data_IF_884413490741
#
_entry.id   IF_884413490741
#
_cell.length_a   1.000
_cell.length_b   1.000
_cell.length_c   1.000
_cell.angle_alpha   90.00
_cell.angle_beta   90.00
_cell.angle_gamma   90.00
#
_symmetry.space_group_name_H-M   'P 1'
#
loop_
_entity.id
_entity.type
_entity.pdbx_description
1 polymer ?
#
# COMPACT_ATOMS: atom_id res chain seq x y z
N UNK A 1 17.02 33.34 -17.34
CA UNK A 1 17.41 32.99 -16.30
C UNK A 1 16.48 32.19 -15.39
N UNK A 2 15.48 32.01 -15.79
CA UNK A 2 14.27 31.59 -15.22
C UNK A 2 13.74 29.97 -14.76
N UNK A 3 14.81 28.99 -15.57
CA UNK A 3 14.38 27.67 -15.30
C UNK A 3 14.88 26.60 -13.95
N UNK A 4 15.86 27.76 -13.16
CA UNK A 4 16.14 26.67 -11.65
C UNK A 4 15.59 26.93 -10.67
N UNK A 5 14.42 28.03 -10.85
CA UNK A 5 14.01 28.39 -9.67
C UNK A 5 12.53 27.42 -9.54
N UNK A 6 12.40 26.74 -10.54
CA UNK A 6 11.05 25.90 -10.80
C UNK A 6 11.29 24.59 -9.60
N UNK A 7 12.72 23.96 -10.11
CA UNK A 7 13.41 22.70 -9.61
C UNK A 7 13.11 22.91 -8.02
N UNK A 8 13.55 23.67 -7.26
CA UNK A 8 13.34 23.83 -5.76
C UNK A 8 11.85 23.58 -4.86
N UNK A 9 11.07 24.27 -5.66
CA UNK A 9 9.87 23.92 -5.04
C UNK A 9 9.46 22.53 -5.12
N UNK A 10 9.65 21.80 -6.52
CA UNK A 10 9.11 20.48 -6.34
C UNK A 10 9.79 19.48 -5.40
N UNK A 11 11.29 19.46 -4.79
CA UNK A 11 11.75 18.88 -3.72
C UNK A 11 11.21 19.03 -2.28
N UNK A 12 10.63 19.57 -2.18
CA UNK A 12 10.26 19.65 -0.49
C UNK A 12 9.01 19.04 -0.16
N UNK A 13 8.13 18.34 -0.83
CA UNK A 13 7.24 17.84 -0.49
C UNK A 13 7.47 16.52 0.05
N UNK A 14 8.70 16.09 0.02
CA UNK A 14 9.04 14.32 0.42
C UNK A 14 9.85 14.19 1.52
N UNK A 15 9.80 14.95 2.20
CA UNK A 15 10.77 15.11 3.85
C UNK A 15 9.46 14.82 4.82
N UNK A 16 8.49 14.81 5.26
CA UNK A 16 8.19 14.58 6.05
C UNK A 16 7.18 13.09 6.19
N UNK A 17 8.33 12.64 6.06
CA UNK A 17 8.46 10.96 7.04
C UNK A 17 7.98 11.14 8.73
N UNK A 18 6.83 10.35 8.83
CA UNK A 18 5.88 10.82 10.45
C UNK A 18 7.10 9.85 11.34
N UNK A 19 7.90 10.36 11.82
CA UNK A 19 8.83 9.88 13.12
C UNK A 19 7.24 9.15 13.95
N UNK A 20 5.86 9.80 14.25
CA UNK A 20 4.93 9.11 14.82
C UNK A 20 4.23 7.80 14.42
N UNK A 21 4.92 6.92 13.29
CA UNK A 21 4.29 5.85 12.68
C UNK A 21 4.89 4.43 13.51
N UNK A 22 6.17 4.90 13.91
CA UNK A 22 6.58 3.79 14.74
C UNK A 22 5.68 3.22 16.64
N UNK A 23 4.21 3.48 16.39
CA UNK A 23 3.76 2.94 17.42
C UNK A 23 3.88 1.62 17.38
N UNK A 24 4.60 1.07 18.65
CA UNK A 24 4.42 -0.72 18.55
C UNK A 24 3.26 -1.37 18.59
N UNK A 25 3.03 -1.36 17.20
CA UNK A 25 2.26 -2.31 17.06
C UNK A 25 2.13 -3.47 16.86
N UNK A 26 1.07 -3.69 18.55
CA UNK A 26 1.01 -4.97 18.71
C UNK A 26 0.99 -6.08 17.62
N UNK A 27 1.62 -6.75 18.22
CA UNK A 27 1.69 -8.54 17.09
C UNK A 27 0.36 -8.92 16.87
N UNK A 28 -0.18 -8.31 16.64
CA UNK A 28 -1.83 -8.86 16.52
C UNK A 28 -2.27 -9.66 14.91
N UNK A 29 -3.24 -10.64 15.20
CA UNK A 29 -3.56 -11.31 13.84
C UNK A 29 -4.16 -10.11 12.67
N UNK A 30 -3.52 -10.28 11.83
CA UNK A 30 -4.39 -9.47 9.91
C UNK A 30 -5.43 -10.37 10.05
N UNK A 31 -6.52 -9.79 9.74
CA UNK A 31 -7.65 -9.94 9.13
C UNK A 31 -7.44 -9.93 7.59
N UNK A 32 -7.36 -10.55 6.52
CA UNK A 32 -7.34 -11.15 5.19
C UNK A 32 -8.37 -10.49 4.56
N UNK A 33 -9.52 -10.22 5.07
CA UNK A 33 -10.82 -9.83 4.39
C UNK A 33 -10.33 -7.74 4.54
N UNK A 34 -9.50 -7.48 5.61
CA UNK A 34 -9.66 -6.12 5.80
C UNK A 34 -8.76 -5.86 4.79
N UNK A 35 -7.80 -6.56 4.57
CA UNK A 35 -6.53 -6.41 3.96
C UNK A 35 -6.98 -5.99 2.50
N UNK A 36 -7.89 -6.76 2.24
CA UNK A 36 -8.48 -6.87 0.74
C UNK A 36 -9.70 -5.73 0.46
N UNK A 37 -10.31 -5.09 1.41
CA UNK A 37 -11.45 -3.81 1.93
C UNK A 37 -10.07 -2.90 1.66
N UNK A 38 -8.83 -2.37 2.59
CA UNK A 38 -8.03 -1.61 2.16
C UNK A 38 -7.39 -1.48 1.30
N UNK A 39 -7.05 -2.75 0.27
CA UNK A 39 -6.69 -2.21 -1.02
C UNK A 39 -7.75 -2.47 -2.65
N UNK A 40 -8.73 -1.81 -2.05
CA UNK A 40 -10.02 -1.81 -2.38
C UNK A 40 -9.86 0.10 -2.60
N UNK A 41 -10.05 0.31 -1.91
CA UNK A 41 -9.84 2.15 -1.37
C UNK A 41 -8.49 2.36 -1.84
N UNK A 42 -7.64 2.09 -1.45
CA UNK A 42 -5.98 2.67 -1.49
C UNK A 42 -5.48 1.60 -2.52
N UNK A 43 -5.05 1.82 -3.88
CA UNK A 43 -3.85 1.05 -4.27
C UNK A 43 -2.46 0.72 -3.71
N UNK A 44 -2.38 -0.51 -2.76
CA UNK A 44 -1.31 -0.98 -2.17
C UNK A 44 -1.88 -0.97 -0.62
N UNK A 45 -3.01 -0.51 -0.59
CA UNK A 45 -2.92 -0.32 0.82
C UNK A 45 -3.31 -1.49 1.63
N UNK A 46 -3.61 -2.92 1.15
CA UNK A 46 -3.48 -4.04 1.96
C UNK A 46 -2.15 -4.39 1.98
N UNK A 47 -1.17 -4.49 1.34
CA UNK A 47 0.29 -4.69 1.71
C UNK A 47 0.76 -4.20 2.83
N UNK A 48 -0.01 -2.68 2.70
CA UNK A 48 0.32 -1.72 3.99
C UNK A 48 -0.17 -1.95 5.63
N UNK A 49 -1.50 -2.74 4.96
CA UNK A 49 -2.20 -2.72 6.22
C UNK A 49 -1.71 -4.00 6.84
N UNK A 50 -0.72 -5.11 6.17
CA UNK A 50 -0.52 -6.32 6.88
C UNK A 50 1.23 -6.04 7.40
N UNK A 51 1.69 -5.04 6.58
CA UNK A 51 3.19 -4.56 7.51
C UNK A 51 4.35 -5.23 6.10
N UNK A 52 3.51 -5.29 5.39
CA UNK A 52 4.81 -5.37 3.93
C UNK A 52 4.68 -4.52 3.01
N UNK A 53 5.52 -3.48 3.99
CA UNK A 53 5.70 -2.05 3.80
C UNK A 53 6.40 -1.74 2.29
N UNK A 54 7.32 -2.42 2.36
CA UNK A 54 8.26 -2.53 0.84
C UNK A 54 7.24 -2.74 -0.45
N UNK A 55 5.89 -3.83 -0.35
CA UNK A 55 5.33 -4.01 -1.45
C UNK A 55 4.18 -3.00 -1.55
N UNK A 56 3.59 -2.61 -0.23
CA UNK A 56 2.77 -1.81 -0.63
C UNK A 56 3.66 -0.02 -1.19
N UNK A 57 4.45 0.36 -0.79
CA UNK A 57 5.14 1.67 -1.42
C UNK A 57 5.29 0.95 -2.28
N UNK A 58 6.03 -0.02 -2.90
CA UNK A 58 5.91 -0.26 -4.64
C UNK A 58 4.73 -0.22 -5.33
N UNK A 59 3.74 -0.60 -4.99
CA UNK A 59 2.35 -0.89 -5.76
C UNK A 59 1.75 0.74 -5.57
N UNK A 60 1.64 1.81 -4.37
CA UNK A 60 1.44 3.21 -4.50
C UNK A 60 2.46 3.76 -5.52
N UNK A 61 3.96 3.96 -5.92
CA UNK A 61 4.49 3.99 -6.09
C UNK A 61 4.64 3.77 -8.11
N UNK A 62 4.20 2.67 -7.95
CA UNK A 62 3.96 2.20 -9.39
C UNK A 62 2.24 2.67 -10.19
N UNK A 63 1.45 2.87 -9.44
CA UNK A 63 0.24 3.27 -9.58
C UNK A 63 -0.01 4.90 -9.81
N UNK A 64 0.70 6.14 -8.86
CA UNK A 64 0.89 6.82 -8.82
C UNK A 64 1.80 7.70 -10.11
N UNK A 65 3.03 6.76 -10.02
CA UNK A 65 3.67 6.88 -10.94
C UNK A 65 3.54 6.97 -12.47
N UNK A 66 2.89 5.73 -12.85
CA UNK A 66 2.72 5.41 -14.09
C UNK A 66 1.18 6.42 -14.78
N UNK A 67 0.64 7.14 -14.04
CA UNK A 67 -0.58 8.51 -14.08
C UNK A 67 0.22 9.74 -14.32
N UNK A 68 1.34 9.55 -13.33
CA UNK A 68 2.03 10.76 -13.29
C UNK A 68 3.24 11.05 -13.96
N UNK A 69 3.79 10.22 -14.94
CA UNK A 69 4.13 10.09 -16.36
C UNK A 69 3.44 9.82 -17.59
N UNK A 70 2.96 9.22 -17.32
CA UNK A 70 1.73 9.52 -18.80
C UNK A 70 0.68 10.50 -18.79
N UNK A 71 0.49 11.47 -18.02
CA UNK A 71 -0.05 12.84 -18.10
C UNK A 71 1.04 13.57 -18.57
N UNK A 72 2.25 13.80 -17.71
CA UNK A 72 3.35 14.32 -18.21
C UNK A 72 3.60 14.33 -19.87
N UNK A 73 3.79 13.22 -20.30
CA UNK A 73 4.55 13.04 -21.37
C UNK A 73 3.17 13.37 -22.51
N UNK A 74 1.78 12.92 -22.21
CA UNK A 74 0.66 13.64 -23.12
C UNK A 74 0.65 15.43 -23.34
N UNK A 75 1.18 15.88 -21.77
CA UNK A 75 0.87 17.07 -21.85
C UNK A 75 2.33 18.22 -22.61
N UNK A 76 3.10 17.10 -22.61
CA UNK A 76 4.77 17.16 -23.04
C UNK A 76 4.56 17.00 -24.68
N UNK A 77 3.49 16.62 -25.36
CA UNK A 77 2.99 16.54 -26.79
C UNK A 77 1.82 16.99 -27.38
N UNK A 78 1.49 17.86 -26.84
CA UNK A 78 0.22 18.82 -26.50
C UNK A 78 1.04 20.25 -27.47
N UNK A 79 0.45 20.02 -28.92
CA UNK A 79 0.76 20.98 -29.94
C UNK A 79 -0.52 21.29 -30.66
N UNK A 80 -0.74 22.47 -31.02
CA UNK A 80 -1.74 23.59 -31.88
C UNK A 80 -1.11 23.57 -32.79
N UNK A 81 -1.32 23.60 -33.76
CA UNK A 81 -0.82 23.84 -35.13
C UNK A 81 -2.22 24.56 -36.18
N UNK A 82 -2.39 26.26 -36.70
CA UNK A 82 -3.25 26.61 -37.47
C UNK A 82 -2.72 26.68 -38.56
N UNK A 83 -3.49 26.15 -40.01
CA UNK A 83 -3.43 26.72 -40.76
C UNK A 83 -3.74 27.95 -41.43
N UNK A 84 -2.93 29.01 -42.50
CA UNK A 84 -3.90 29.90 -42.92
C UNK A 84 -4.87 29.87 -43.33
N UNK A 85 -5.93 29.21 -42.89
CA UNK A 85 -7.24 29.04 -43.54
C UNK A 85 -8.22 29.33 -42.18
N UNK A 86 -7.38 29.44 -40.94
CA UNK A 86 -8.19 29.34 -39.48
C UNK A 86 -8.22 28.07 -39.47
N UNK A 87 -8.13 27.29 -39.73
CA UNK A 87 -8.09 25.59 -39.53
C UNK A 87 -7.26 25.54 -38.28
N UNK A 88 -7.50 24.90 -37.33
CA UNK A 88 -6.51 24.74 -35.95
C UNK A 88 -6.92 23.14 -36.21
N UNK A 89 -5.78 22.55 -35.78
CA UNK A 89 -5.53 21.00 -35.94
C UNK A 89 -4.90 20.59 -34.18
N UNK A 90 -5.53 19.73 -33.37
CA UNK A 90 -4.79 19.12 -32.50
C UNK A 90 -4.02 18.06 -32.37
N UNK A 91 -2.63 17.81 -32.24
CA UNK A 91 -1.77 16.91 -32.44
C UNK A 91 -1.44 16.07 -31.45
N UNK A 92 -2.53 16.45 -30.34
CA UNK A 92 -1.86 16.14 -29.27
C UNK A 92 -1.80 14.48 -28.71
N UNK A 93 -0.75 13.77 -28.97
CA UNK A 93 -0.32 12.53 -28.49
C UNK A 93 -0.74 11.50 -27.48
N UNK A 94 -2.39 11.06 -26.93
CA UNK A 94 -2.75 10.37 -25.81
C UNK A 94 -2.09 9.31 -25.53
N UNK A 95 -1.56 8.88 -26.21
CA UNK A 95 -1.14 7.13 -25.99
C UNK A 95 -0.56 7.33 -25.01
N UNK A 96 0.61 7.62 -24.40
CA UNK A 96 1.24 7.86 -22.99
C UNK A 96 0.29 7.84 -21.60
N UNK A 97 -0.97 8.93 -22.26
CA UNK A 97 -1.98 8.51 -21.22
C UNK A 97 -2.50 7.19 -21.00
N UNK A 98 -2.95 6.71 -21.93
CA UNK A 98 -3.30 5.69 -21.68
C UNK A 98 -2.71 4.42 -21.52
N UNK A 99 -1.60 4.33 -21.88
CA UNK A 99 -0.36 3.45 -20.64
C UNK A 99 -0.65 3.78 -19.31
N UNK A 100 0.02 5.10 -19.23
CA UNK A 100 0.09 5.29 -17.59
C UNK A 100 -1.20 4.66 -17.23
N UNK A 101 -2.72 5.05 -17.47
CA UNK A 101 -3.61 4.31 -16.81
C UNK A 101 -4.01 2.62 -16.97
N UNK A 102 -3.45 2.81 -17.92
CA UNK A 102 -3.34 0.59 -18.12
C UNK A 102 -2.50 0.51 -16.95
N UNK A 103 -1.10 1.26 -16.71
CA UNK A 103 0.01 0.47 -15.44
C UNK A 103 -1.10 0.93 -14.27
N UNK A 104 -1.71 1.76 -13.59
CA UNK A 104 -2.57 2.17 -12.52
C UNK A 104 -3.47 1.46 -12.00
N UNK A 105 -4.48 0.90 -13.77
CA UNK A 105 -5.52 0.00 -13.09
C UNK A 105 -5.09 -1.74 -12.93
N UNK A 106 -3.79 -2.07 -13.66
CA UNK A 106 -3.10 -3.49 -13.36
C UNK A 106 -2.27 -2.97 -12.49
N UNK A 107 -1.84 -2.21 -11.72
CA UNK A 107 -1.21 -2.31 -10.05
C UNK A 107 -2.12 -2.35 -9.18
N UNK A 108 -3.24 -1.78 -9.30
CA UNK A 108 -4.17 -1.71 -8.12
C UNK A 108 -4.94 -2.71 -8.33
N UNK A 109 -5.86 -3.76 -9.36
CA UNK A 109 -6.40 -4.96 -9.57
C UNK A 109 -5.23 -6.13 -8.72
N UNK A 110 -3.88 -6.11 -9.02
CA UNK A 110 -2.79 -7.11 -8.57
C UNK A 110 -2.80 -6.52 -7.30
N UNK A 111 -2.20 -5.07 -6.69
CA UNK A 111 -2.44 -4.97 -5.20
C UNK A 111 -3.63 -5.74 -4.59
N UNK A 112 -4.58 -5.46 -5.15
CA UNK A 112 -6.23 -6.36 -3.76
C UNK A 112 -6.26 -7.62 -4.66
N UNK A 113 -5.91 -8.45 -5.81
CA UNK A 113 -5.78 -9.90 -5.41
C UNK A 113 -4.53 -9.97 -4.50
N UNK A 114 -3.61 -9.52 -4.08
CA UNK A 114 -2.16 -10.00 -3.42
C UNK A 114 -2.41 -9.76 -2.05
N UNK A 115 -3.65 -8.89 -1.84
CA UNK A 115 -4.03 -8.22 -0.59
C UNK A 115 -4.12 -9.60 0.41
N UNK A 116 -4.68 -10.32 0.35
CA UNK A 116 -4.78 -11.19 0.73
C UNK A 116 -3.75 -12.19 1.23
N UNK A 117 -3.06 -12.48 -0.02
CA UNK A 117 -2.13 -13.43 0.70
C UNK A 117 -0.75 -12.54 0.89
N UNK A 118 -1.10 -11.49 1.22
CA UNK A 118 -0.33 -10.24 1.83
C UNK A 118 -0.29 -10.61 3.32
N UNK A 119 -1.46 -10.52 3.72
CA UNK A 119 -2.15 -10.68 4.84
C UNK A 119 -1.52 -12.19 5.57
N UNK A 120 -1.72 -13.17 5.30
CA UNK A 120 -1.29 -14.44 5.23
C UNK A 120 -0.05 -14.83 5.64
N UNK A 121 1.06 -14.57 4.26
CA UNK A 121 2.71 -14.48 4.61
C UNK A 121 2.89 -13.81 5.98
N UNK A 122 2.01 -12.26 6.04
CA UNK A 122 2.31 -11.81 7.07
C UNK A 122 2.44 -12.21 8.76
N UNK A 123 0.95 -12.89 8.72
CA UNK A 123 0.72 -13.19 9.95
C UNK A 123 1.68 -14.84 9.85
N UNK A 124 1.87 -15.35 8.96
CA UNK A 124 2.83 -16.49 9.21
C UNK A 124 4.25 -15.73 9.40
N UNK A 125 4.82 -15.19 9.23
CA UNK A 125 5.96 -14.33 8.84
C UNK A 125 6.26 -14.03 10.91
N UNK A 126 4.81 -13.94 11.54
CA UNK A 126 4.59 -13.62 12.61
C UNK A 126 4.54 -15.03 13.77
N UNK A 127 4.59 -16.07 13.05
CA UNK A 127 3.89 -17.19 14.08
C UNK A 127 1.95 -16.92 14.16
N UNK A 128 1.47 -16.53 13.53
CA UNK A 128 0.18 -16.31 13.82
C UNK A 128 -1.14 -17.17 13.06
N UNK A 129 -0.80 -18.54 12.75
CA UNK A 129 -1.64 -19.12 11.89
C UNK A 129 -2.31 -19.42 12.73
N UNK A 130 -4.03 -18.99 11.99
CA UNK A 130 -4.86 -19.73 12.75
C UNK A 130 -5.69 -18.46 13.47
N UNK A 131 -5.73 -17.46 13.16
CA UNK A 131 -6.86 -16.00 13.07
C UNK A 131 -6.85 -16.34 14.88
N UNK A 132 -6.84 -17.08 15.58
CA UNK A 132 -7.06 -16.53 17.02
C UNK A 132 -5.56 -16.74 17.88
N UNK A 133 -4.91 -15.79 18.40
CA UNK A 133 -3.28 -16.45 19.43
C UNK A 133 -4.56 -17.10 20.42
N UNK A 134 -4.33 -17.98 20.83
CA UNK A 134 -4.68 -18.80 21.95
C UNK A 134 -4.68 -18.28 23.30
N UNK A 135 -5.58 -17.59 23.62
CA UNK A 135 -5.00 -17.26 25.32
C UNK A 135 -4.54 -17.82 26.13
N UNK A 136 -3.10 -17.60 26.18
CA UNK A 136 -2.26 -18.77 27.06
C UNK A 136 -2.86 -17.48 28.26
N UNK A 137 -3.65 -18.53 29.58
CA UNK A 137 -3.58 -17.46 30.82
C UNK A 137 -2.96 -18.80 31.69
N UNK A 138 -1.88 -18.10 32.42
CA UNK A 138 -1.31 -19.01 33.46
C UNK A 138 -2.28 -19.47 34.65
N UNK A 139 -2.83 -20.68 35.02
CA UNK A 139 -3.31 -21.33 35.65
C UNK A 139 -2.79 -21.72 37.02
N UNK A 140 -2.53 -21.34 38.06
CA UNK A 140 -2.14 -21.68 39.39
C UNK A 140 -3.40 -22.42 40.18
N UNK A 141 -3.29 -23.82 40.42
CA UNK A 141 -4.63 -24.84 40.76
C UNK A 141 -3.56 -24.87 41.96
N UNK A 142 -3.81 -24.21 43.01
CA UNK A 142 -3.32 -25.05 44.66
C UNK A 142 -4.46 -26.21 45.04
N UNK A 143 -4.16 -27.28 44.85
CA UNK A 143 -4.54 -28.53 45.62
C UNK A 143 -4.42 -28.89 47.18
N UNK A 144 -5.01 -28.75 47.85
CA UNK A 144 -5.06 -28.81 49.37
C UNK A 144 -4.36 -30.11 49.53
N UNK A 145 -4.27 -31.16 48.91
CA UNK A 145 -3.58 -32.30 49.03
C UNK A 145 -2.34 -33.09 48.40
N UNK A 146 -2.03 -32.10 47.32
CA UNK A 146 -0.77 -32.13 46.42
C UNK A 146 -0.06 -30.51 46.02
N UNK A 147 1.17 -31.05 45.77
CA UNK A 147 1.98 -29.11 45.91
C UNK A 147 1.11 -28.52 44.48
N UNK A 148 1.52 -27.06 44.52
CA UNK A 148 1.31 -25.89 43.76
C UNK A 148 1.44 -26.66 42.17
N UNK A 149 0.31 -26.26 41.64
CA UNK A 149 0.57 -27.24 40.16
C UNK A 149 0.58 -25.75 39.56
N UNK A 150 1.51 -24.94 38.57
CA UNK A 150 1.42 -24.24 37.17
C UNK A 150 1.63 -24.97 36.50
N UNK A 151 0.03 -24.75 35.87
CA UNK A 151 -0.37 -24.92 34.48
C UNK A 151 -0.66 -23.90 33.75
N UNK A 152 -0.54 -24.47 32.06
CA UNK A 152 -1.33 -23.32 31.30
C UNK A 152 -2.69 -23.70 30.75
N UNK A 153 -3.43 -22.75 31.33
CA UNK A 153 -4.72 -22.87 30.19
C UNK A 153 -5.09 -21.83 28.80
N UNK A 154 -5.22 -22.90 27.86
CA UNK A 154 -5.31 -22.62 26.51
C UNK A 154 -6.34 -22.26 26.23
N UNK A 155 -7.29 -21.31 26.04
CA UNK A 155 -8.49 -20.98 25.67
C UNK A 155 -8.38 -20.61 23.91
N UNK A 156 -9.49 -21.62 23.35
CA UNK A 156 -9.91 -21.75 21.80
C UNK A 156 -11.05 -20.19 21.52
#
# INVERSE_FOLDING_TARGET
>A
MTRTLLHLIVTCVVSAAPAAAQREARIGYKDPGTATLVSLAIPGGGQLYSGETGRGAALLGVSLGGVALGVSATVSSAGVSCDEAFNCQDDTNYLPMALGYAVFLGSWIYGVIDADDSAQRMNARRGLVGGFPPRLSPVITADPQRATRMGLSIRF
#
